data_IF_602470878745
#
_entry.id   IF_602470878745
#
_cell.length_a   1.000
_cell.length_b   1.000
_cell.length_c   1.000
_cell.angle_alpha   90.00
_cell.angle_beta   90.00
_cell.angle_gamma   90.00
#
_symmetry.space_group_name_H-M   'P 1'
#
loop_
_entity.id
_entity.type
_entity.pdbx_description
1 polymer ?
#
# COMPACT_ATOMS: atom_id res chain seq x y z
N UNK A 1 -15.05 -4.75 -37.59
CA UNK A 1 -15.84 -3.55 -37.98
C UNK A 1 -14.71 -2.38 -38.80
N UNK A 2 -14.74 -2.39 -40.07
CA UNK A 2 -14.29 -1.34 -40.69
C UNK A 2 -13.99 0.35 -40.54
N UNK A 3 -12.94 0.62 -40.20
CA UNK A 3 -12.74 1.96 -39.57
C UNK A 3 -12.85 3.12 -40.87
N UNK A 4 -13.93 3.73 -40.96
CA UNK A 4 -13.65 4.79 -41.81
C UNK A 4 -13.18 5.94 -41.89
N UNK A 5 -12.34 7.09 -42.59
CA UNK A 5 -11.13 8.17 -42.22
C UNK A 5 -12.79 9.24 -42.62
N UNK A 6 -13.18 9.88 -41.02
CA UNK A 6 -14.22 10.80 -41.27
C UNK A 6 -13.08 12.39 -40.79
N UNK A 7 -12.08 12.25 -41.04
CA UNK A 7 -10.99 13.82 -41.10
C UNK A 7 -10.27 13.55 -40.72
N UNK A 8 -9.08 14.45 -40.49
CA UNK A 8 -7.64 14.00 -40.02
C UNK A 8 -7.64 13.76 -38.58
N UNK A 9 -7.19 12.20 -38.81
CA UNK A 9 -6.67 11.63 -37.29
C UNK A 9 -8.04 11.14 -36.97
N UNK A 10 -9.06 10.88 -37.44
CA UNK A 10 -10.29 10.77 -37.28
C UNK A 10 -11.26 10.17 -37.92
N UNK A 11 -11.37 8.78 -37.28
CA UNK A 11 -12.01 7.29 -37.48
C UNK A 11 -12.82 7.20 -37.01
N UNK A 12 -14.43 6.83 -38.21
CA UNK A 12 -15.48 6.29 -37.49
C UNK A 12 -16.11 5.11 -38.28
N UNK A 13 -16.93 4.20 -37.27
CA UNK A 13 -17.72 2.88 -37.82
C UNK A 13 -18.66 3.45 -36.95
N UNK A 14 -19.64 2.54 -37.64
CA UNK A 14 -21.11 2.28 -37.35
C UNK A 14 -20.67 0.92 -37.35
N UNK A 15 -21.80 -0.25 -36.09
CA UNK A 15 -21.80 -1.64 -36.12
C UNK A 15 -23.25 -1.41 -35.52
N UNK A 16 -24.05 -2.37 -35.72
CA UNK A 16 -25.55 -3.10 -35.42
C UNK A 16 -25.51 -4.06 -34.20
N UNK A 17 -25.11 -3.61 -32.81
CA UNK A 17 -25.16 -4.74 -31.49
C UNK A 17 -26.63 -5.38 -31.33
N UNK A 18 -26.53 -6.90 -30.91
CA UNK A 18 -27.63 -6.91 -31.29
C UNK A 18 -28.51 -7.55 -29.74
N UNK A 19 -27.93 -7.58 -28.71
CA UNK A 19 -28.65 -7.32 -27.37
C UNK A 19 -28.56 -6.40 -26.77
N UNK A 20 -28.98 -6.06 -25.76
CA UNK A 20 -28.49 -5.31 -24.65
C UNK A 20 -27.17 -6.09 -23.77
N UNK A 21 -26.83 -4.97 -22.74
CA UNK A 21 -25.52 -5.42 -22.13
C UNK A 21 -24.20 -4.77 -22.44
N UNK A 22 -23.21 -5.20 -22.05
CA UNK A 22 -21.58 -5.01 -21.54
C UNK A 22 -21.19 -5.17 -22.89
N UNK A 23 -20.80 -4.31 -23.65
CA UNK A 23 -19.99 -4.56 -24.56
C UNK A 23 -18.29 -3.82 -24.55
N UNK A 24 -17.02 -4.23 -25.08
CA UNK A 24 -15.94 -3.88 -25.07
C UNK A 24 -15.63 -3.71 -26.24
N UNK A 25 -15.35 -2.58 -26.80
CA UNK A 25 -14.93 -1.93 -27.88
C UNK A 25 -12.90 -2.38 -27.78
N UNK A 26 -12.49 -2.85 -28.50
CA UNK A 26 -10.92 -2.75 -28.98
C UNK A 26 -10.67 -2.34 -30.06
N UNK A 27 -9.89 -1.39 -30.07
CA UNK A 27 -9.67 -0.77 -31.59
C UNK A 27 -8.01 -0.80 -31.59
N UNK A 28 -7.32 -1.15 -32.33
CA UNK A 28 -6.13 -1.54 -32.74
C UNK A 28 -6.07 -1.01 -33.80
N UNK A 29 -4.79 -0.56 -34.06
CA UNK A 29 -3.67 0.34 -35.23
C UNK A 29 -2.98 -1.02 -35.13
N UNK A 30 -2.40 -1.22 -36.66
CA UNK A 30 -1.39 -2.01 -36.73
C UNK A 30 -0.60 -1.35 -38.21
N UNK A 31 0.59 -1.02 -37.89
CA UNK A 31 1.22 -0.84 -39.52
C UNK A 31 1.86 -2.03 -40.34
N UNK A 32 1.59 -2.18 -41.31
CA UNK A 32 1.48 -2.83 -42.54
C UNK A 32 3.07 -2.79 -43.12
N UNK A 33 3.83 -1.77 -42.86
CA UNK A 33 5.02 -1.71 -43.35
C UNK A 33 6.14 -1.70 -42.38
N UNK A 34 5.92 -2.18 -41.14
CA UNK A 34 6.82 -2.76 -40.26
C UNK A 34 7.94 -4.22 -40.99
N UNK A 35 8.52 -3.74 -41.62
CA UNK A 35 10.19 -4.52 -42.37
C UNK A 35 10.03 -5.69 -42.05
N UNK A 36 10.11 -6.53 -43.14
CA UNK A 36 10.25 -7.69 -43.63
C UNK A 36 10.07 -9.01 -43.04
N UNK A 37 8.69 -9.61 -43.95
CA UNK A 37 8.19 -10.88 -44.01
C UNK A 37 9.57 -12.24 -43.89
N UNK A 38 9.90 -12.14 -42.07
CA UNK A 38 10.29 -13.60 -41.93
C UNK A 38 9.52 -14.72 -42.25
N UNK A 39 9.98 -15.83 -43.00
CA UNK A 39 9.00 -16.71 -43.59
C UNK A 39 8.01 -17.57 -42.65
N UNK A 40 7.46 -17.10 -41.44
CA UNK A 40 6.66 -17.65 -41.16
C UNK A 40 5.91 -16.42 -39.70
N UNK A 41 4.85 -16.47 -39.59
CA UNK A 41 3.96 -15.54 -39.29
C UNK A 41 3.63 -13.92 -40.05
N UNK A 42 2.74 -13.63 -40.74
CA UNK A 42 1.80 -12.94 -41.25
C UNK A 42 1.31 -12.51 -40.01
N UNK A 43 1.74 -11.88 -39.07
CA UNK A 43 1.42 -10.96 -37.84
C UNK A 43 1.75 -9.66 -38.31
N UNK A 44 0.37 -8.84 -38.54
CA UNK A 44 0.65 -7.26 -38.93
C UNK A 44 0.98 -6.97 -37.17
N UNK A 45 2.17 -5.89 -37.01
CA UNK A 45 2.55 -5.61 -35.64
C UNK A 45 1.40 -4.39 -35.28
N UNK A 46 1.03 -4.74 -33.98
CA UNK A 46 0.09 -3.84 -33.02
C UNK A 46 0.77 -2.38 -32.87
N UNK A 47 0.66 -1.54 -33.51
CA UNK A 47 1.70 -0.20 -33.24
C UNK A 47 0.50 0.80 -32.05
N UNK A 48 -0.35 0.68 -31.49
CA UNK A 48 -1.03 1.04 -31.18
C UNK A 48 -2.57 0.81 -30.43
N UNK A 49 -3.18 0.45 -29.36
CA UNK A 49 -4.03 -0.05 -28.83
C UNK A 49 -5.15 0.68 -28.30
N UNK A 50 -6.14 0.81 -28.62
CA UNK A 50 -7.49 1.77 -27.44
C UNK A 50 -8.69 0.43 -26.85
N UNK A 51 -9.02 0.20 -25.96
CA UNK A 51 -10.08 -0.46 -25.13
C UNK A 51 -10.78 0.22 -24.50
N UNK A 52 -12.44 0.39 -24.87
CA UNK A 52 -13.52 1.27 -24.26
C UNK A 52 -14.34 0.52 -24.13
N UNK A 53 -15.51 0.45 -22.90
CA UNK A 53 -16.80 0.19 -22.56
C UNK A 53 -17.72 0.66 -23.28
N UNK A 54 -18.42 -0.20 -23.79
CA UNK A 54 -19.88 0.50 -24.28
C UNK A 54 -20.67 -0.56 -23.66
N UNK A 55 -21.81 0.28 -22.65
CA UNK A 55 -23.17 -0.43 -22.43
C UNK A 55 -24.84 0.36 -23.43
N UNK A 56 -25.31 -0.58 -23.41
CA UNK A 56 -26.44 -0.78 -23.85
C UNK A 56 -27.71 -1.28 -22.90
N UNK A 57 -28.12 0.25 -22.40
CA UNK A 57 -29.35 -0.28 -21.78
C UNK A 57 -30.64 -1.04 -21.88
N UNK A 58 -30.53 -1.63 -20.64
CA UNK A 58 -32.42 -2.23 -20.78
C UNK A 58 -33.29 -1.62 -21.49
N UNK A 59 -34.42 -1.88 -22.14
CA UNK A 59 -35.87 -1.44 -22.73
C UNK A 59 -36.10 -0.38 -21.70
N UNK A 60 -36.25 1.14 -21.66
CA UNK A 60 -36.65 2.43 -20.80
C UNK A 60 -37.88 1.84 -20.24
N UNK A 61 -38.66 1.35 -20.44
CA UNK A 61 -39.62 0.46 -19.62
C UNK A 61 -39.04 -0.23 -18.51
N UNK A 62 -37.31 -0.10 -18.08
CA UNK A 62 -36.84 -1.00 -16.95
C UNK A 62 -36.13 0.06 -16.74
N UNK A 63 -35.91 1.20 -17.00
CA UNK A 63 -35.21 2.46 -16.66
C UNK A 63 -35.99 2.61 -15.08
N UNK A 64 -35.62 3.03 -14.33
CA UNK A 64 -35.85 3.71 -12.85
C UNK A 64 -35.62 4.96 -13.20
N UNK A 65 -36.85 5.59 -13.38
CA UNK A 65 -36.77 7.17 -13.94
C UNK A 65 -36.62 8.07 -12.61
N UNK A 66 -36.67 7.46 -11.88
CA UNK A 66 -37.03 8.35 -10.43
C UNK A 66 -35.69 8.20 -9.64
N UNK A 67 -35.06 9.25 -9.11
CA UNK A 67 -33.45 9.29 -8.63
C UNK A 67 -33.96 8.96 -7.30
N UNK A 68 -33.17 7.70 -6.81
CA UNK A 68 -32.93 6.75 -5.44
C UNK A 68 -32.08 8.05 -4.93
N UNK A 69 -32.60 9.22 -3.62
CA UNK A 69 -32.05 10.24 -3.04
C UNK A 69 -31.74 9.72 -1.76
N UNK A 70 -31.64 8.72 -1.29
CA UNK A 70 -31.21 7.73 -0.26
C UNK A 70 -30.01 7.30 -0.84
N UNK A 71 -29.73 6.26 -1.76
CA UNK A 71 -28.39 5.74 -2.56
C UNK A 71 -27.42 6.69 -2.54
N UNK A 72 -28.16 7.63 -3.10
CA UNK A 72 -27.30 9.12 -3.31
C UNK A 72 -26.37 9.52 -2.64
N UNK A 73 -27.32 9.78 -1.44
CA UNK A 73 -26.56 10.00 -0.34
C UNK A 73 -25.70 9.12 0.53
N UNK A 74 -25.86 8.22 0.90
CA UNK A 74 -24.90 7.04 1.31
C UNK A 74 -23.94 6.75 0.65
N UNK A 75 -24.37 7.09 -0.87
CA UNK A 75 -23.01 6.99 -2.23
C UNK A 75 -21.76 8.21 -1.76
N UNK A 76 -22.51 9.32 -1.27
CA UNK A 76 -22.02 10.47 -0.95
C UNK A 76 -21.49 10.31 0.45
N UNK A 77 -21.68 9.67 1.43
CA UNK A 77 -21.41 9.66 2.86
C UNK A 77 -20.02 9.04 2.53
N UNK A 78 -20.10 7.63 1.67
CA UNK A 78 -19.40 6.09 1.96
C UNK A 78 -17.78 7.06 0.84
N UNK A 79 -18.15 7.78 0.37
CA UNK A 79 -16.76 8.14 -0.89
C UNK A 79 -16.21 9.31 -0.62
N UNK A 80 -16.80 10.49 0.44
CA UNK A 80 -16.67 11.43 0.48
C UNK A 80 -16.94 12.87 -0.47
N UNK A 81 -18.14 12.30 -1.38
CA UNK A 81 -18.48 12.78 -2.30
C UNK A 81 -19.48 13.59 -1.64
N UNK A 82 -20.13 14.81 -2.38
CA UNK A 82 -21.34 15.76 -1.93
C UNK A 82 -22.68 15.80 -3.01
N UNK A 83 -23.66 16.05 -2.48
CA UNK A 83 -24.93 15.95 -3.19
C UNK A 83 -24.86 17.64 -4.20
N UNK A 84 -25.43 17.66 -5.11
CA UNK A 84 -25.39 18.74 -6.45
C UNK A 84 -26.80 18.99 -6.54
N UNK A 85 -26.76 20.36 -5.71
CA UNK A 85 -28.64 20.46 -6.17
C UNK A 85 -28.27 21.45 -7.19
N UNK A 86 -27.76 22.29 -7.70
CA UNK A 86 -27.81 23.04 -9.23
C UNK A 86 -26.44 22.25 -9.94
N UNK A 87 -26.69 21.39 -11.98
CA UNK A 87 -25.83 21.25 -12.46
C UNK A 87 -24.74 21.83 -12.80
N UNK A 88 -24.95 23.43 -12.61
CA UNK A 88 -23.51 24.06 -12.57
C UNK A 88 -22.42 23.70 -11.71
N UNK A 89 -22.67 22.89 -10.67
CA UNK A 89 -21.88 22.52 -9.43
C UNK A 89 -21.08 21.83 -10.13
N UNK A 90 -21.36 20.79 -10.97
CA UNK A 90 -20.39 20.08 -11.55
C UNK A 90 -18.92 20.50 -12.05
N UNK A 91 -19.49 21.60 -12.69
CA UNK A 91 -17.81 22.67 -13.00
C UNK A 91 -17.65 23.50 -12.67
N UNK A 92 -17.96 23.59 -11.16
CA UNK A 92 -17.25 24.18 -9.98
C UNK A 92 -15.95 23.57 -9.82
N UNK A 93 -14.48 24.44 -10.01
CA UNK A 93 -13.68 23.90 -9.91
C UNK A 93 -13.14 23.12 -8.06
N UNK A 94 -12.89 21.92 -8.56
CA UNK A 94 -12.83 20.94 -7.34
C UNK A 94 -11.42 20.56 -6.71
N UNK A 95 -11.24 20.89 -5.33
CA UNK A 95 -9.28 20.38 -4.72
C UNK A 95 -9.46 19.08 -4.90
N UNK A 96 -10.38 18.67 -5.38
CA UNK A 96 -10.21 16.71 -4.83
C UNK A 96 -9.73 16.21 -6.44
N UNK A 97 -8.00 15.97 -5.81
CA UNK A 97 -7.45 15.30 -6.93
C UNK A 97 -8.05 14.30 -7.82
N UNK A 98 -8.40 14.24 -8.63
CA UNK A 98 -8.58 12.72 -9.39
C UNK A 98 -7.55 11.76 -9.38
N UNK A 99 -8.08 10.82 -9.39
CA UNK A 99 -7.36 9.74 -9.27
C UNK A 99 -6.61 9.63 -10.81
N UNK A 100 -5.67 10.33 -10.93
CA UNK A 100 -5.19 9.62 -12.49
C UNK A 100 -4.25 8.80 -12.30
N UNK A 101 -3.80 7.20 -13.15
CA UNK A 101 -3.05 6.90 -13.19
C UNK A 101 -2.11 6.95 -13.58
N UNK A 102 -0.99 7.61 -12.86
CA UNK A 102 0.38 7.56 -13.07
C UNK A 102 1.51 6.38 -13.64
N UNK A 103 1.70 6.29 -14.97
CA UNK A 103 2.48 5.48 -15.64
C UNK A 103 3.72 5.26 -14.60
N UNK A 104 4.12 4.27 -13.69
CA UNK A 104 5.02 4.03 -13.07
C UNK A 104 6.04 3.23 -13.88
N UNK A 105 6.22 2.53 -14.85
CA UNK A 105 7.08 1.77 -15.17
C UNK A 105 8.22 2.37 -16.32
N UNK A 106 8.36 4.29 -16.30
CA UNK A 106 9.53 4.12 -17.14
C UNK A 106 10.23 4.92 -15.73
N UNK A 107 9.68 5.16 -15.20
CA UNK A 107 10.62 5.13 -13.25
C UNK A 107 11.36 3.66 -12.98
N UNK A 108 10.30 2.84 -13.10
CA UNK A 108 10.70 1.36 -12.66
C UNK A 108 11.63 1.29 -13.89
N UNK A 109 12.18 1.24 -15.24
CA UNK A 109 12.53 0.88 -15.92
C UNK A 109 13.98 1.85 -15.88
N UNK A 110 14.15 2.72 -15.63
CA UNK A 110 14.92 4.00 -15.16
C UNK A 110 15.85 3.27 -13.82
N UNK A 111 15.17 2.91 -12.45
CA UNK A 111 15.54 1.58 -11.65
C UNK A 111 16.14 0.73 -12.38
N UNK A 112 15.77 0.02 -12.96
CA UNK A 112 16.22 -1.31 -13.71
C UNK A 112 17.47 -1.20 -14.21
N UNK A 113 17.65 0.15 -15.10
CA UNK A 113 18.53 0.72 -15.74
C UNK A 113 19.89 0.64 -14.78
N UNK A 114 19.36 1.55 -14.13
CA UNK A 114 20.69 1.93 -13.14
C UNK A 114 20.77 0.89 -12.30
N UNK A 115 20.23 -0.24 -11.54
CA UNK A 115 20.34 -1.41 -10.46
C UNK A 115 21.64 -2.46 -11.16
N UNK A 116 21.09 -2.64 -12.60
CA UNK A 116 21.74 -3.59 -13.56
C UNK A 116 23.01 -3.08 -13.51
N UNK A 117 24.00 -2.24 -13.46
CA UNK A 117 25.35 -2.23 -13.36
C UNK A 117 25.57 -2.05 -12.13
N UNK A 118 25.20 -2.01 -10.79
CA UNK A 118 25.00 -1.55 -9.42
C UNK A 118 25.29 -3.28 -9.49
N UNK A 119 24.50 -4.26 -9.64
CA UNK A 119 24.10 -5.42 -9.13
C UNK A 119 25.85 -6.18 -9.71
N UNK A 120 25.79 -5.71 -11.44
CA UNK A 120 27.24 -6.66 -12.14
C UNK A 120 28.28 -6.28 -11.11
N UNK A 121 28.31 -4.44 -10.54
CA UNK A 121 29.69 -4.27 -9.94
C UNK A 121 29.93 -5.12 -8.58
N UNK A 122 28.01 -5.36 -7.72
CA UNK A 122 28.64 -5.84 -6.21
C UNK A 122 29.45 -7.27 -6.76
N UNK A 123 28.66 -7.81 -7.70
CA UNK A 123 28.84 -9.51 -7.88
C UNK A 123 30.19 -9.55 -8.52
N UNK A 124 30.74 -8.78 -9.59
CA UNK A 124 31.98 -8.76 -10.27
C UNK A 124 33.30 -8.32 -9.79
N UNK A 125 32.82 -6.93 -9.01
CA UNK A 125 34.01 -6.25 -8.99
C UNK A 125 34.00 -6.57 -7.61
N UNK A 126 35.07 -6.71 -7.02
CA UNK A 126 35.81 -7.28 -5.56
C UNK A 126 36.05 -6.03 -5.02
N UNK A 127 35.33 -5.11 -4.92
CA UNK A 127 35.42 -3.86 -4.34
C UNK A 127 35.42 -4.21 -2.64
N UNK A 128 37.16 -3.65 -2.35
CA UNK A 128 36.99 -4.00 -0.45
C UNK A 128 36.06 -2.64 0.31
N UNK A 129 35.90 -2.84 1.58
CA UNK A 129 34.85 -2.32 2.34
C UNK A 129 35.24 -0.53 2.29
N UNK A 130 37.05 -0.41 2.04
CA UNK A 130 37.19 1.40 2.18
C UNK A 130 37.20 1.65 0.59
N UNK A 131 37.18 1.18 -0.36
CA UNK A 131 37.43 1.46 -2.16
C UNK A 131 35.27 2.00 -2.12
N UNK A 132 34.49 0.60 -1.46
CA UNK A 132 33.38 1.21 -1.76
C UNK A 132 32.75 2.14 -0.75
N UNK A 133 33.28 2.71 0.57
CA UNK A 133 33.28 3.60 1.43
C UNK A 133 33.64 4.86 0.68
N UNK A 134 34.78 4.90 0.05
CA UNK A 134 35.68 5.82 -0.66
C UNK A 134 34.36 6.55 -2.06
N UNK A 135 33.89 5.56 -2.62
CA UNK A 135 32.66 5.81 -3.73
C UNK A 135 31.38 6.58 -3.08
N UNK A 136 30.80 5.91 -1.94
CA UNK A 136 29.71 6.56 -1.27
C UNK A 136 30.07 7.54 -1.10
N UNK A 137 31.14 8.21 -0.13
CA UNK A 137 31.29 9.62 0.16
C UNK A 137 32.08 10.46 -0.90
N UNK A 138 32.24 9.89 -2.07
CA UNK A 138 32.18 10.71 -3.36
C UNK A 138 31.32 10.93 -4.05
N UNK A 139 30.05 9.97 -4.05
CA UNK A 139 28.96 10.41 -4.79
C UNK A 139 27.70 11.75 -3.38
N UNK A 140 28.01 11.52 -2.48
CA UNK A 140 27.44 12.08 -1.36
C UNK A 140 28.44 13.48 -1.12
N UNK A 141 29.13 13.38 -1.74
CA UNK A 141 30.07 15.16 -1.50
C UNK A 141 29.57 15.62 -2.44
N UNK A 142 28.81 15.08 -3.85
CA UNK A 142 28.33 15.36 -5.00
C UNK A 142 26.93 15.52 -4.99
N UNK A 143 26.18 15.55 -4.09
CA UNK A 143 24.92 15.55 -4.06
C UNK A 143 24.65 17.40 -3.48
N UNK A 144 23.95 18.38 -4.14
CA UNK A 144 24.51 19.62 -3.29
C UNK A 144 22.97 18.85 -2.19
N UNK A 145 23.75 19.88 -0.73
CA UNK A 145 23.10 19.38 0.31
C UNK A 145 23.41 19.17 1.40
N UNK A 146 24.96 18.14 1.41
CA UNK A 146 25.58 17.99 2.18
C UNK A 146 27.08 18.69 2.11
N UNK A 147 27.16 19.77 2.41
CA UNK A 147 27.87 20.72 2.60
C UNK A 147 29.00 20.49 3.86
N UNK A 148 30.20 19.75 3.03
CA UNK A 148 30.92 18.97 4.44
C UNK A 148 31.91 19.90 4.68
N UNK A 149 31.61 20.87 5.88
CA UNK A 149 32.87 22.01 6.59
C UNK A 149 33.92 21.37 5.93
N UNK A 150 34.94 21.61 5.42
CA UNK A 150 36.13 21.08 5.81
C UNK A 150 37.04 22.26 7.26
N UNK A 151 36.22 22.09 8.46
CA UNK A 151 36.66 22.79 9.23
C UNK A 151 36.10 22.64 10.62
N UNK A 152 36.53 21.65 10.80
CA UNK A 152 37.02 20.83 12.39
C UNK A 152 37.27 19.91 12.83
N UNK A 153 39.62 20.23 12.34
CA UNK A 153 40.27 19.43 12.87
C UNK A 153 40.14 19.72 14.67
N UNK A 154 38.87 19.41 15.51
CA UNK A 154 39.04 19.29 16.81
C UNK A 154 37.72 18.62 16.90
N UNK A 155 37.50 17.69 18.34
CA UNK A 155 36.26 16.92 18.67
C UNK A 155 35.15 16.19 18.06
N UNK A 156 35.65 15.04 17.67
CA UNK A 156 35.41 13.70 17.82
C UNK A 156 36.57 12.09 17.83
N UNK A 157 37.10 12.49 18.51
CA UNK A 157 36.74 10.64 19.07
C UNK A 157 36.93 10.64 20.62
N UNK A 158 35.51 11.21 21.40
CA UNK A 158 35.72 10.48 22.80
C UNK A 158 34.57 10.31 23.54
N UNK A 159 33.19 9.57 22.96
CA UNK A 159 32.23 8.13 22.94
C UNK A 159 32.73 7.21 23.73
N UNK A 160 33.48 7.21 22.50
CA UNK A 160 34.25 5.56 23.11
C UNK A 160 35.46 5.36 23.85
N UNK A 161 36.31 6.42 23.99
CA UNK A 161 37.53 6.60 25.35
C UNK A 161 36.49 6.71 26.19
N UNK A 162 35.96 7.52 26.48
CA UNK A 162 35.28 7.74 27.34
C UNK A 162 34.30 6.49 28.26
N UNK A 163 33.83 5.63 27.65
CA UNK A 163 33.40 4.69 27.96
C UNK A 163 34.23 3.15 28.35
N UNK A 164 35.23 3.23 27.64
CA UNK A 164 36.35 2.60 28.07
C UNK A 164 37.51 3.25 28.97
N UNK A 165 37.50 4.11 29.49
CA UNK A 165 38.14 4.47 30.59
C UNK A 165 36.79 4.40 31.89
N UNK A 166 35.71 4.59 31.86
CA UNK A 166 34.65 4.41 32.99
C UNK A 166 34.74 3.31 32.98
N UNK A 167 34.67 1.95 32.21
CA UNK A 167 35.20 0.63 32.22
C UNK A 167 36.26 0.03 33.06
N UNK A 168 37.29 0.94 32.80
CA UNK A 168 38.64 0.78 33.51
C UNK A 168 38.83 1.44 34.65
N UNK A 169 38.27 2.21 34.48
CA UNK A 169 37.85 2.73 36.28
C UNK A 169 37.38 1.91 37.34
N UNK A 170 36.53 1.12 36.81
CA UNK A 170 35.22 0.47 37.72
C UNK A 170 36.05 -1.15 37.90
N UNK A 171 37.16 -0.99 37.23
CA UNK A 171 37.82 -2.41 37.23
C UNK A 171 38.96 -2.52 38.18
N UNK A 172 39.87 -1.58 38.13
CA UNK A 172 40.89 -1.14 38.90
C UNK A 172 39.71 -0.67 40.60
N UNK A 173 38.86 -0.62 40.62
CA UNK A 173 38.16 -0.32 42.00
C UNK A 173 37.52 -1.54 42.41
N UNK A 174 37.30 -2.42 41.58
CA UNK A 174 37.12 -4.28 42.02
C UNK A 174 37.97 -5.06 42.17
N UNK A 175 39.57 -4.66 41.76
CA UNK A 175 40.33 -5.58 42.08
C UNK A 175 41.76 -4.61 42.93
N UNK A 176 41.44 -3.71 43.52
CA UNK A 176 42.02 -2.98 45.20
C UNK A 176 41.60 -4.01 46.20
N UNK A 177 42.77 -5.13 47.07
CA UNK A 177 42.33 -5.82 48.07
C UNK A 177 41.73 -5.22 49.35
N UNK A 178 40.69 -5.92 49.90
CA UNK A 178 40.33 -5.18 50.85
C UNK A 178 40.44 -4.92 51.90
N UNK A 179 41.72 -3.95 52.49
CA UNK A 179 42.12 -3.73 54.09
C UNK A 179 41.13 -3.92 54.70
N UNK A 180 41.26 -4.76 55.71
CA UNK A 180 40.30 -5.04 57.26
C UNK A 180 40.11 -3.45 57.73
N UNK A 181 38.74 -3.52 58.21
CA UNK A 181 38.09 -2.98 59.33
C UNK A 181 36.52 -3.65 59.53
N UNK A 182 36.18 -4.06 60.50
CA UNK A 182 34.90 -4.45 60.68
C UNK A 182 34.46 -4.43 62.11
N UNK A 183 33.36 -3.80 62.35
CA UNK A 183 32.68 -4.17 63.28
C UNK A 183 31.05 -4.50 63.27
N UNK A 184 29.97 -4.56 63.55
CA UNK A 184 29.26 -6.22 63.19
C UNK A 184 28.12 -6.22 62.48
N UNK A 185 27.77 -7.39 62.82
CA UNK A 185 26.41 -8.09 61.94
C UNK A 185 25.46 -7.82 63.22
N UNK A 186 24.25 -7.70 62.85
CA UNK A 186 22.68 -8.16 63.26
C UNK A 186 22.01 -8.54 62.25
N UNK A 187 21.52 -9.93 62.53
CA UNK A 187 20.06 -10.17 62.06
C UNK A 187 18.87 -10.55 63.30
N UNK A 188 17.65 -10.51 62.43
CA UNK A 188 17.03 -12.08 62.96
C UNK A 188 16.01 -11.96 61.67
N UNK A 189 15.55 -12.86 61.02
CA UNK A 189 14.84 -14.25 61.78
C UNK A 189 13.50 -14.15 61.41
N UNK A 190 12.43 -15.26 60.56
CA UNK A 190 11.64 -15.77 60.58
C UNK A 190 10.39 -14.78 60.69
N UNK A 191 8.76 -15.37 59.88
CA UNK A 191 8.20 -16.64 59.83
C UNK A 191 7.02 -16.44 58.39
N UNK A 192 6.60 -17.62 57.90
CA UNK A 192 5.86 -17.90 57.25
C UNK A 192 4.53 -18.11 56.63
N UNK A 193 4.03 -17.79 55.64
CA UNK A 193 2.32 -18.00 55.51
C UNK A 193 2.16 -18.62 53.61
N UNK A 194 1.76 -19.77 54.23
CA UNK A 194 1.21 -20.80 52.78
C UNK A 194 -0.02 -20.32 52.61
N UNK A 195 -0.26 -20.99 51.17
CA UNK A 195 -1.43 -20.12 50.32
C UNK A 195 -2.50 -21.71 50.33
N UNK A 196 -3.83 -21.06 49.86
CA UNK A 196 -5.01 -22.12 49.20
C UNK A 196 -5.61 -21.98 48.12
N UNK A 197 -4.93 -23.04 47.62
CA UNK A 197 -5.88 -24.09 47.31
C UNK A 197 -7.41 -23.77 46.60
N UNK A 198 -8.06 -24.24 45.53
CA UNK A 198 -8.77 -24.30 44.80
C UNK A 198 -9.82 -25.19 45.29
N UNK A 199 -11.43 -25.36 44.72
CA UNK A 199 -11.73 -27.09 44.17
C UNK A 199 -12.50 -26.52 42.77
N UNK A 200 -12.63 -27.71 41.52
CA UNK A 200 -13.45 -27.80 40.72
C UNK A 200 -14.70 -28.70 40.87
N UNK A 201 -15.51 -29.00 39.63
CA UNK A 201 -15.99 -28.60 38.63
C UNK A 201 -17.73 -28.86 37.83
N UNK A 202 -18.08 -28.56 37.05
CA UNK A 202 -19.58 -28.17 36.67
C UNK A 202 -19.35 -27.86 35.46
N UNK A 203 -20.62 -29.19 34.41
CA UNK A 203 -20.70 -29.42 33.23
C UNK A 203 -21.33 -30.36 33.31
N UNK A 204 -22.56 -30.87 32.04
CA UNK A 204 -22.97 -29.52 31.34
C UNK A 204 -24.69 -29.58 31.16
N UNK A 205 -25.73 -28.95 31.10
CA UNK A 205 -27.31 -29.20 30.23
C UNK A 205 -27.87 -28.18 30.79
N UNK A 206 -27.64 -26.65 29.61
CA UNK A 206 -28.61 -26.12 29.28
C UNK A 206 -28.07 -24.87 28.19
N UNK A 207 -27.33 -25.16 27.13
CA UNK A 207 -26.63 -24.72 25.98
C UNK A 207 -27.35 -24.74 24.49
N UNK A 208 -28.58 -25.60 24.86
CA UNK A 208 -29.07 -26.01 23.69
C UNK A 208 -30.38 -25.18 23.13
N UNK A 209 -30.64 -24.87 24.55
CA UNK A 209 -32.80 -24.42 24.44
C UNK A 209 -32.62 -22.87 24.17
N UNK A 210 -31.87 -21.85 25.02
CA UNK A 210 -31.23 -20.51 24.42
C UNK A 210 -30.56 -20.17 23.23
N UNK A 211 -29.70 -21.06 22.52
CA UNK A 211 -29.67 -20.68 20.98
C UNK A 211 -30.48 -20.73 20.12
N UNK A 212 -31.27 -21.48 20.57
CA UNK A 212 -32.34 -21.97 19.26
C UNK A 212 -33.67 -20.82 19.66
N UNK A 213 -33.72 -20.29 20.75
CA UNK A 213 -34.53 -19.08 20.91
C UNK A 213 -34.22 -17.75 20.61
N UNK A 214 -33.06 -17.32 21.00
CA UNK A 214 -31.88 -16.51 20.47
C UNK A 214 -31.71 -16.60 18.92
N UNK A 215 -31.31 -17.31 18.55
CA UNK A 215 -31.16 -16.85 16.61
C UNK A 215 -32.81 -17.08 16.17
N UNK A 216 -33.84 -17.40 16.62
CA UNK A 216 -35.09 -17.36 16.31
C UNK A 216 -35.31 -15.55 16.28
N UNK A 217 -35.20 -15.34 17.29
CA UNK A 217 -35.44 -13.81 17.93
C UNK A 217 -34.38 -12.72 16.77
N UNK A 218 -33.40 -12.85 16.73
CA UNK A 218 -32.34 -12.58 15.72
C UNK A 218 -32.87 -12.54 13.98
N UNK A 219 -33.57 -13.48 13.81
CA UNK A 219 -33.94 -13.40 12.42
C UNK A 219 -35.51 -12.70 11.95
N UNK A 220 -36.02 -12.61 13.46
CA UNK A 220 -37.86 -12.23 13.42
C UNK A 220 -37.00 -10.51 13.01
N UNK A 221 -35.92 -10.02 14.12
CA UNK A 221 -35.49 -8.68 13.96
C UNK A 221 -35.02 -8.16 12.63
N UNK A 222 -34.15 -9.26 11.79
CA UNK A 222 -33.61 -8.99 11.00
C UNK A 222 -34.62 -9.31 9.81
N UNK A 223 -36.06 -9.64 9.65
CA UNK A 223 -37.00 -9.14 8.83
C UNK A 223 -38.03 -8.08 8.95
N UNK A 224 -37.84 -7.79 10.34
CA UNK A 224 -38.59 -6.71 10.72
C UNK A 224 -37.84 -5.16 9.80
N UNK A 225 -36.43 -5.66 10.43
CA UNK A 225 -35.59 -4.74 9.26
C UNK A 225 -35.95 -4.14 7.90
N UNK A 226 -36.13 -5.14 7.49
CA UNK A 226 -35.96 -5.49 5.97
C UNK A 226 -37.48 -5.15 5.44
N UNK A 227 -38.58 -5.41 6.09
CA UNK A 227 -40.02 -4.62 6.17
C UNK A 227 -39.66 -3.20 6.18
N UNK A 228 -39.02 -2.42 7.21
CA UNK A 228 -39.04 -1.21 6.83
C UNK A 228 -38.50 -1.04 6.01
N UNK A 229 -36.97 -0.78 5.68
CA UNK A 229 -36.64 -0.57 4.10
C UNK A 229 -36.88 -0.45 2.82
N UNK A 230 -38.80 -0.97 2.98
CA UNK A 230 -39.20 -1.19 1.74
C UNK A 230 -40.58 -0.19 1.81
N UNK A 231 -40.72 0.36 2.61
CA UNK A 231 -41.93 1.47 2.95
C UNK A 231 -41.39 2.74 2.33
#
# INVERSE_FOLDING_TARGET
VELTPSGPGRYAATTTLPDEGVYLAQITASDPTGSEPSETETASVPVAGQTTGLVIPYSPEYARLESDVTLLTDLAALTGGRRLDNPAQTFAPTPAIGRQSRPLWPLLLLAAALLFPLDVAVRRVRLGHREWQRAIRWVTARLPGQATEPGSEAAAPTLHSELFEARQRARERYSAPPSTERPPVSSPKAAPASPPTSPPPEKPASLKEKEETEEQDTLARLQAAKRRAKR
#
